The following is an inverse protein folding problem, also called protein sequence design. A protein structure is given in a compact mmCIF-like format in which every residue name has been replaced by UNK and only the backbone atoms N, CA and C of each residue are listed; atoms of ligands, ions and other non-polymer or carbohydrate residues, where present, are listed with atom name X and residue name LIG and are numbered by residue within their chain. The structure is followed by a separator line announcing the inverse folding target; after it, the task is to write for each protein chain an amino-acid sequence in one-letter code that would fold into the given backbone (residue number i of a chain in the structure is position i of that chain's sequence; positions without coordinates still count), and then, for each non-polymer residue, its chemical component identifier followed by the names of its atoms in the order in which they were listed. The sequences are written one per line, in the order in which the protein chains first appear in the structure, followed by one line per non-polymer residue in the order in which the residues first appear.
data_IF_395546030360
#
_entry.id   IF_395546030360
#
_cell.length_a   1.000
_cell.length_b   1.000
_cell.length_c   1.000
_cell.angle_alpha   90.00
_cell.angle_beta   90.00
_cell.angle_gamma   90.00
#
_symmetry.space_group_name_H-M   'P 1'
#
loop_
_entity.id
_entity.type
_entity.pdbx_description
1 polymer ?
#
# COMPACT_ATOMS: atom_id res chain seq x y z
N UNK A 1 13.57 -17.66 21.88
CA UNK A 1 13.54 -19.14 21.86
C UNK A 1 14.81 -19.88 22.00
N UNK A 2 15.69 -19.50 21.21
CA UNK A 2 16.95 -19.99 21.38
C UNK A 2 17.76 -19.55 22.39
N UNK A 3 18.02 -18.16 22.93
CA UNK A 3 18.81 -18.01 23.75
C UNK A 3 18.35 -18.47 25.49
N UNK A 4 17.18 -18.93 25.30
CA UNK A 4 17.05 -19.74 26.57
C UNK A 4 17.11 -20.57 26.94
N UNK A 5 17.78 -21.17 25.74
CA UNK A 5 17.98 -22.82 25.73
C UNK A 5 19.60 -22.66 26.20
N UNK A 6 20.30 -21.62 25.94
CA UNK A 6 21.52 -21.42 26.29
C UNK A 6 22.24 -21.71 27.56
N UNK A 7 21.59 -20.26 28.05
CA UNK A 7 21.22 -19.68 29.80
C UNK A 7 21.09 -21.21 30.63
N UNK A 8 19.88 -22.08 30.13
CA UNK A 8 19.83 -23.62 31.04
C UNK A 8 20.40 -23.94 30.95
N UNK A 9 21.49 -24.57 29.87
CA UNK A 9 22.60 -25.19 29.42
C UNK A 9 23.93 -24.71 30.49
N UNK A 10 24.29 -23.52 30.10
CA UNK A 10 25.19 -23.57 31.50
C UNK A 10 25.26 -23.34 32.81
N UNK A 11 23.89 -23.86 33.64
CA UNK A 11 23.45 -23.95 34.57
C UNK A 11 23.67 -25.35 35.38
N UNK A 12 24.24 -26.17 34.32
CA UNK A 12 24.12 -28.09 34.69
C UNK A 12 25.85 -27.67 35.49
N UNK A 13 27.33 -27.01 35.11
CA UNK A 13 28.39 -27.11 35.29
C UNK A 13 28.81 -26.39 36.92
N UNK A 14 27.64 -25.32 37.58
CA UNK A 14 27.63 -24.87 39.09
C UNK A 14 27.10 -25.35 39.74
N UNK A 15 26.50 -26.67 39.77
CA UNK A 15 26.19 -27.96 40.76
C UNK A 15 27.14 -28.22 41.89
N UNK A 16 28.46 -28.31 41.92
CA UNK A 16 29.81 -28.66 42.57
C UNK A 16 30.04 -27.96 43.37
N UNK A 17 29.62 -26.34 43.30
CA UNK A 17 29.94 -25.19 44.37
C UNK A 17 29.24 -24.67 45.47
N UNK A 18 28.30 -25.47 46.29
CA UNK A 18 27.47 -25.15 46.86
C UNK A 18 27.98 -25.81 48.95
N UNK A 19 28.26 -24.99 49.60
CA UNK A 19 28.71 -25.44 50.64
C UNK A 19 27.21 -25.63 51.58
N UNK A 20 26.95 -26.58 52.62
CA UNK A 20 25.56 -27.64 52.58
C UNK A 20 24.99 -26.10 53.53
N UNK A 21 23.91 -25.89 52.91
CA UNK A 21 23.19 -23.91 53.28
C UNK A 21 22.49 -24.90 53.99
N UNK A 22 21.89 -24.20 54.89
CA UNK A 22 20.76 -23.97 55.74
C UNK A 22 18.68 -24.03 54.93
N UNK A 23 18.02 -24.60 55.57
CA UNK A 23 16.84 -24.27 55.11
C UNK A 23 16.22 -23.10 54.34
N UNK A 24 16.76 -22.36 55.13
CA UNK A 24 16.45 -20.92 54.92
C UNK A 24 16.83 -20.48 53.60
N UNK A 25 17.94 -20.46 53.14
CA UNK A 25 18.73 -21.00 51.57
C UNK A 25 17.47 -21.59 50.48
N UNK A 26 16.89 -22.53 50.76
CA UNK A 26 16.13 -23.14 50.07
C UNK A 26 15.09 -22.50 49.86
N UNK A 27 14.26 -21.79 51.26
CA UNK A 27 12.82 -21.72 50.93
C UNK A 27 13.27 -20.03 49.64
N UNK A 28 13.95 -19.57 50.32
CA UNK A 28 14.45 -17.64 49.45
C UNK A 28 14.90 -18.32 47.65
N UNK A 29 15.18 -19.58 47.52
CA UNK A 29 15.82 -19.80 46.29
C UNK A 29 14.11 -20.40 45.31
N UNK A 30 13.54 -21.09 46.03
CA UNK A 30 12.34 -21.13 45.75
C UNK A 30 11.11 -20.20 45.62
N UNK A 31 11.12 -18.99 46.48
CA UNK A 31 10.53 -18.17 46.33
C UNK A 31 10.74 -16.83 45.17
N UNK A 32 11.99 -17.09 45.22
CA UNK A 32 12.47 -16.27 43.88
C UNK A 32 12.49 -16.74 42.87
N UNK A 33 12.17 -18.05 42.53
CA UNK A 33 11.54 -18.93 40.85
C UNK A 33 10.62 -18.80 41.13
N UNK A 34 9.65 -18.48 42.10
CA UNK A 34 8.20 -18.72 41.90
C UNK A 34 7.84 -17.23 41.52
N UNK A 35 8.49 -16.43 42.24
CA UNK A 35 8.35 -14.98 41.52
C UNK A 35 8.97 -14.67 39.83
N UNK A 36 9.67 -15.04 39.63
CA UNK A 36 10.71 -15.29 38.25
C UNK A 36 9.46 -15.58 37.37
N UNK A 37 8.78 -17.22 37.57
CA UNK A 37 7.69 -17.72 36.96
C UNK A 37 6.62 -17.11 36.43
N UNK A 38 5.89 -16.13 38.10
CA UNK A 38 4.99 -15.21 37.82
C UNK A 38 5.19 -14.01 36.64
N UNK A 39 5.91 -13.10 36.91
CA UNK A 39 6.67 -12.34 35.63
C UNK A 39 6.47 -12.53 34.39
N UNK A 40 6.98 -13.70 34.31
CA UNK A 40 6.84 -14.47 32.64
C UNK A 40 5.71 -14.32 32.16
N UNK A 41 5.01 -14.71 33.35
CA UNK A 41 3.44 -15.09 32.49
C UNK A 41 2.36 -13.58 32.63
N UNK A 42 2.92 -12.93 33.06
CA UNK A 42 2.24 -11.00 33.26
C UNK A 42 2.79 -10.98 31.55
N UNK A 43 4.03 -11.26 31.56
CA UNK A 43 4.54 -10.62 29.63
C UNK A 43 4.13 -11.14 28.54
N UNK A 44 3.30 -12.23 28.62
CA UNK A 44 3.44 -13.10 28.08
C UNK A 44 1.44 -13.14 27.53
N UNK A 45 1.09 -12.53 28.44
CA UNK A 45 -0.93 -11.84 28.95
C UNK A 45 -0.02 -10.56 27.94
N UNK A 46 0.52 -9.35 28.58
CA UNK A 46 0.73 -8.25 27.63
C UNK A 46 0.59 -7.97 26.63
N UNK A 47 1.93 -9.37 26.25
CA UNK A 47 2.38 -9.42 24.24
C UNK A 47 1.47 -9.90 23.80
N UNK A 48 0.19 -10.63 24.42
CA UNK A 48 -0.77 -11.14 23.39
C UNK A 48 -2.01 -10.37 23.51
N UNK A 49 -2.03 -9.34 24.62
CA UNK A 49 -3.23 -8.41 24.74
C UNK A 49 -3.12 -7.44 23.38
N UNK A 50 -1.80 -6.90 23.22
CA UNK A 50 -1.02 -5.99 22.23
C UNK A 50 -1.59 -6.39 21.05
N UNK A 51 -1.26 -7.70 20.70
CA UNK A 51 -1.29 -8.04 19.25
C UNK A 51 -2.70 -8.35 19.07
N UNK A 52 -4.37 -8.65 19.97
CA UNK A 52 -5.45 -8.73 19.65
C UNK A 52 -5.91 -7.54 19.53
N UNK A 53 -5.22 -5.78 20.42
CA UNK A 53 -5.76 -5.07 20.13
C UNK A 53 -5.18 -4.04 18.39
N UNK A 54 -3.93 -4.82 18.01
CA UNK A 54 -3.23 -4.59 16.65
C UNK A 54 -4.26 -5.23 15.69
N UNK A 55 -4.97 -6.19 15.95
CA UNK A 55 -5.29 -7.24 14.96
C UNK A 55 -7.07 -6.41 15.03
N UNK A 56 -7.70 -6.31 15.83
CA UNK A 56 -8.98 -5.31 16.24
C UNK A 56 -9.05 -3.91 15.11
N UNK A 57 -8.09 -3.30 15.37
CA UNK A 57 -7.94 -2.17 14.87
C UNK A 57 -7.93 -1.91 13.11
N UNK A 58 -7.84 -2.95 12.41
CA UNK A 58 -7.79 -3.51 11.82
C UNK A 58 -9.13 -3.58 10.60
N UNK A 59 -10.21 -4.42 11.60
CA UNK A 59 -11.56 -4.88 11.64
C UNK A 59 -12.44 -3.77 11.24
N UNK A 60 -12.32 -2.48 11.25
CA UNK A 60 -13.11 -1.80 11.21
C UNK A 60 -13.03 -0.89 9.98
N UNK A 61 -12.44 -1.43 9.20
CA UNK A 61 -12.49 -1.48 7.85
C UNK A 61 -13.82 -2.11 7.39
N UNK A 62 -15.02 -1.66 6.73
CA UNK A 62 -16.69 -2.37 7.02
C UNK A 62 -16.15 -3.35 5.80
N UNK A 63 -16.33 -4.11 6.11
CA UNK A 63 -16.55 -5.26 5.05
C UNK A 63 -17.52 -5.51 3.96
N UNK A 64 -17.51 -4.32 3.00
CA UNK A 64 -18.14 -4.27 2.18
C UNK A 64 -17.33 -4.79 0.91
N UNK A 65 -17.41 -6.25 0.48
CA UNK A 65 -16.36 -6.50 -0.39
C UNK A 65 -16.64 -6.55 -1.97
N UNK A 66 -18.02 -5.87 -2.06
CA UNK A 66 -18.49 -5.56 -3.20
C UNK A 66 -18.45 -4.00 -3.74
N UNK A 67 -18.89 -3.02 -2.52
CA UNK A 67 -18.75 -1.68 -2.81
C UNK A 67 -17.20 -0.74 -3.29
N UNK A 68 -16.52 -1.42 -2.37
CA UNK A 68 -15.31 -0.44 -2.81
C UNK A 68 -14.65 -0.51 -4.33
N UNK A 69 -14.87 -2.04 -4.58
CA UNK A 69 -14.59 -1.87 -6.52
C UNK A 69 -15.35 -1.13 -7.56
N UNK A 70 -16.72 -1.34 -6.82
CA UNK A 70 -18.01 -0.76 -8.18
C UNK A 70 -17.45 0.81 -8.03
N UNK A 71 -16.83 1.62 -6.82
CA UNK A 71 -16.71 2.74 -6.50
C UNK A 71 -15.30 3.14 -7.59
N UNK A 72 -14.23 2.39 -7.33
CA UNK A 72 -13.28 2.70 -8.29
C UNK A 72 -12.67 2.65 -9.77
N UNK A 73 -13.82 1.74 -9.79
CA UNK A 73 -13.96 1.32 -11.60
C UNK A 73 -15.24 2.99 -12.23
N UNK A 74 -16.36 3.13 -10.86
CA UNK A 74 -16.81 4.43 -11.31
C UNK A 74 -16.18 5.56 -11.67
N UNK A 75 -15.46 5.92 -10.75
CA UNK A 75 -14.35 7.08 -10.68
C UNK A 75 -13.76 7.01 -12.08
N UNK A 76 -12.92 5.98 -12.46
CA UNK A 76 -12.10 5.26 -14.04
C UNK A 76 -13.28 5.24 -14.90
N UNK A 77 -13.88 4.92 -14.86
CA UNK A 77 -15.05 5.20 -16.04
C UNK A 77 -15.56 7.20 -16.21
N UNK A 78 -15.25 7.33 -14.98
CA UNK A 78 -16.16 8.87 -15.37
C UNK A 78 -14.97 9.33 -15.84
N UNK A 79 -13.34 9.72 -15.73
CA UNK A 79 -12.43 10.33 -15.88
C UNK A 79 -12.39 10.03 -17.51
N UNK A 80 -12.57 8.77 -17.46
CA UNK A 80 -12.53 8.09 -18.98
C UNK A 80 -13.35 8.95 -20.08
N UNK A 81 -14.81 8.56 -19.64
CA UNK A 81 -15.83 9.53 -20.47
C UNK A 81 -15.72 11.38 -20.65
N UNK A 82 -14.96 11.93 -19.23
CA UNK A 82 -14.51 13.01 -19.26
C UNK A 82 -13.10 13.53 -20.39
N UNK A 83 -12.36 12.51 -20.30
CA UNK A 83 -11.14 12.64 -21.43
C UNK A 83 -11.49 12.26 -22.71
N UNK A 84 -13.14 11.63 -23.10
CA UNK A 84 -13.50 11.72 -24.01
C UNK A 84 -14.31 12.81 -24.59
N UNK A 85 -14.90 13.14 -24.11
CA UNK A 85 -15.56 14.43 -24.14
C UNK A 85 -14.41 15.44 -24.31
N UNK A 86 -13.55 15.87 -23.42
CA UNK A 86 -13.16 16.74 -24.26
C UNK A 86 -12.34 17.12 -25.07
N UNK A 87 -11.44 15.59 -25.54
CA UNK A 87 -10.90 15.50 -26.51
C UNK A 87 -11.95 15.75 -27.95
N UNK A 88 -12.94 15.24 -27.84
CA UNK A 88 -13.86 15.50 -29.33
C UNK A 88 -14.38 17.18 -29.22
N UNK A 89 -14.58 17.66 -28.14
CA UNK A 89 -14.64 19.26 -28.36
C UNK A 89 -13.37 19.91 -28.14
N UNK A 90 -12.44 19.35 -28.06
CA UNK A 90 -11.16 19.78 -28.77
C UNK A 90 -10.63 20.39 -30.17
N UNK A 91 -11.04 18.47 -30.73
CA UNK A 91 -11.45 18.43 -32.12
C UNK A 91 -12.07 19.31 -33.18
N UNK A 92 -13.36 19.56 -32.36
CA UNK A 92 -14.95 20.47 -32.96
C UNK A 92 -14.09 21.93 -33.21
N UNK A 93 -13.52 22.60 -32.08
CA UNK A 93 -12.83 23.70 -31.63
C UNK A 93 -11.80 23.88 -32.95
N UNK A 94 -10.87 22.83 -32.99
CA UNK A 94 -9.56 23.08 -33.76
C UNK A 94 -9.85 23.08 -35.35
N UNK A 95 -11.13 22.08 -35.26
CA UNK A 95 -11.77 21.83 -37.25
C UNK A 95 -12.57 23.35 -37.40
N UNK A 96 -13.19 23.93 -36.56
CA UNK A 96 -13.38 25.02 -36.85
C UNK A 96 -12.09 26.11 -37.32
N UNK A 97 -11.29 26.42 -36.65
CA UNK A 97 -9.93 26.86 -36.61
C UNK A 97 -9.01 27.06 -37.94
N UNK A 98 -9.08 26.00 -39.35
CA UNK A 98 -8.24 24.82 -39.61
C UNK A 98 -7.39 26.06 -40.21
N UNK A 99 -6.90 27.29 -40.57
CA UNK A 99 -6.40 27.98 -40.79
C UNK A 99 -5.17 28.39 -40.31
N UNK A 100 -4.67 27.54 -38.93
CA UNK A 100 -3.64 27.57 -38.41
C UNK A 100 -2.42 26.23 -38.20
N UNK A 101 -2.11 25.19 -39.26
CA UNK A 101 -1.53 24.49 -39.48
C UNK A 101 -0.29 24.51 -38.93
N UNK A 102 0.40 25.84 -38.59
CA UNK A 102 2.09 25.46 -37.32
C UNK A 102 1.62 25.09 -36.13
N UNK A 103 0.37 26.07 -35.74
CA UNK A 103 -0.05 25.54 -34.36
C UNK A 103 -0.28 23.77 -34.11
N UNK A 104 -0.80 22.84 -34.91
CA UNK A 104 -1.37 22.09 -34.92
C UNK A 104 0.25 21.02 -34.85
N UNK A 105 0.81 21.39 -35.62
CA UNK A 105 2.22 20.81 -35.77
C UNK A 105 3.18 21.06 -33.97
N UNK A 106 2.72 21.92 -34.01
CA UNK A 106 3.06 22.86 -32.48
C UNK A 106 2.51 21.58 -31.22
N UNK A 107 1.50 21.47 -31.68
CA UNK A 107 0.48 20.82 -30.53
C UNK A 107 0.80 19.31 -30.77
N UNK A 108 1.11 18.78 -31.59
CA UNK A 108 1.23 17.31 -31.81
C UNK A 108 2.66 16.96 -31.26
N UNK A 109 3.82 18.07 -31.84
CA UNK A 109 5.14 17.90 -30.52
C UNK A 109 4.63 17.84 -29.11
N UNK A 110 3.93 18.89 -28.75
CA UNK A 110 3.93 18.83 -27.59
C UNK A 110 3.00 17.88 -26.72
N UNK A 111 2.19 17.25 -27.57
CA UNK A 111 1.44 15.76 -27.34
C UNK A 111 3.04 14.43 -27.08
N UNK A 112 3.83 14.72 -28.29
CA UNK A 112 4.93 13.57 -28.31
C UNK A 112 5.48 13.19 -26.70
N UNK A 113 6.08 15.00 -26.75
CA UNK A 113 6.69 15.31 -25.46
C UNK A 113 6.14 14.58 -24.33
N UNK A 114 4.76 15.19 -23.80
CA UNK A 114 4.10 14.99 -22.79
C UNK A 114 4.15 13.09 -22.62
N UNK A 115 3.73 12.40 -23.45
CA UNK A 115 4.03 11.09 -23.65
C UNK A 115 5.19 10.23 -23.11
N UNK A 116 6.28 10.77 -23.28
CA UNK A 116 7.66 10.84 -23.26
C UNK A 116 7.92 10.65 -21.94
N UNK A 117 7.82 12.81 -21.70
CA UNK A 117 7.90 12.77 -19.70
C UNK A 117 7.06 11.92 -19.21
N UNK A 118 5.97 10.97 -18.90
CA UNK A 118 4.94 10.52 -18.13
C UNK A 118 5.64 8.57 -18.29
N UNK A 119 5.99 8.59 -19.65
CA UNK A 119 6.34 6.84 -19.68
C UNK A 119 7.82 6.87 -18.71
N UNK A 120 9.04 7.73 -19.12
CA UNK A 120 10.08 8.18 -18.09
C UNK A 120 9.79 8.28 -16.77
N UNK A 121 8.59 8.92 -16.10
CA UNK A 121 8.81 9.61 -14.60
C UNK A 121 8.39 8.86 -13.74
N UNK A 122 7.88 7.02 -14.40
CA UNK A 122 7.00 6.44 -13.04
C UNK A 122 7.53 5.04 -12.55
N UNK A 123 8.25 5.16 -11.56
CA UNK A 123 8.21 4.13 -10.65
C UNK A 123 7.54 3.28 -10.00
N UNK A 124 6.26 4.41 -9.61
CA UNK A 124 5.38 4.15 -8.20
C UNK A 124 3.69 4.63 -8.58
N UNK A 125 3.45 3.68 -8.63
CA UNK A 125 1.58 3.57 -8.88
C UNK A 125 1.33 4.31 -7.52
N UNK A 126 0.66 5.74 -7.95
CA UNK A 126 -0.68 5.83 -6.82
C UNK A 126 -1.76 5.74 -7.58
N UNK A 127 -3.02 6.20 -6.66
CA UNK A 127 -4.33 6.37 -7.45
C UNK A 127 -4.73 7.32 -8.03
N UNK A 128 -3.41 9.23 -8.02
CA UNK A 128 -3.63 9.87 -8.97
C UNK A 128 -3.52 9.39 -10.25
N UNK A 129 -2.08 8.64 -10.16
CA UNK A 129 -1.95 8.51 -11.24
C UNK A 129 -2.46 7.22 -12.49
N UNK A 130 -3.38 6.62 -11.37
CA UNK A 130 -4.56 5.94 -12.20
C UNK A 130 -5.59 6.53 -12.81
N UNK A 131 -6.15 7.66 -11.71
CA UNK A 131 -6.97 8.33 -12.52
C UNK A 131 -6.68 8.99 -13.77
N UNK A 132 -5.10 9.83 -13.67
CA UNK A 132 -4.45 10.24 -14.94
C UNK A 132 -4.20 9.37 -15.87
N UNK A 133 -4.01 8.01 -15.75
CA UNK A 133 -4.05 7.55 -17.18
C UNK A 133 -5.26 6.95 -17.35
N UNK A 134 -6.72 6.65 -16.77
CA UNK A 134 -7.86 6.36 -17.31
C UNK A 134 -8.13 7.81 -18.56
N UNK A 135 -8.06 8.96 -17.15
CA UNK A 135 -8.06 10.41 -18.18
C UNK A 135 -7.58 10.49 -19.75
N UNK A 136 -5.88 10.07 -19.81
CA UNK A 136 -5.32 9.64 -21.11
C UNK A 136 -5.81 9.34 -21.83
N UNK A 137 -6.23 7.37 -21.88
CA UNK A 137 -6.80 6.57 -22.35
C UNK A 137 -8.10 7.17 -23.11
N UNK A 138 -9.03 8.04 -22.41
CA UNK A 138 -9.92 8.82 -22.64
C UNK A 138 -9.79 9.91 -23.85
N UNK A 139 -8.75 10.57 -23.80
CA UNK A 139 -8.95 11.08 -24.64
C UNK A 139 -7.73 10.54 -26.32
N UNK A 140 -7.30 9.92 -26.05
CA UNK A 140 -7.14 8.82 -27.06
C UNK A 140 -7.81 8.10 -27.82
N UNK A 141 -8.84 8.06 -27.17
CA UNK A 141 -9.71 6.76 -27.36
C UNK A 141 -10.59 8.09 -28.37
N UNK A 142 -10.87 9.30 -28.14
CA UNK A 142 -11.83 10.54 -28.30
C UNK A 142 -10.96 10.50 -29.88
N UNK A 143 -9.99 11.16 -29.78
CA UNK A 143 -9.21 11.66 -31.24
C UNK A 143 -9.10 10.63 -31.94
N UNK A 144 -8.84 9.19 -32.10
CA UNK A 144 -8.94 8.19 -32.56
C UNK A 144 -10.49 8.29 -33.29
N UNK A 145 -10.88 7.75 -32.85
CA UNK A 145 -12.60 7.55 -32.73
C UNK A 145 -13.15 8.73 -34.04
N UNK A 146 -12.64 9.99 -33.95
CA UNK A 146 -13.14 11.32 -34.59
C UNK A 146 -12.02 10.94 -35.33
N UNK A 147 -10.56 10.79 -36.17
CA UNK A 147 -9.82 10.66 -36.75
C UNK A 147 -10.28 9.73 -37.77
N UNK A 148 -11.02 8.25 -37.61
CA UNK A 148 -12.15 7.62 -38.21
C UNK A 148 -12.97 7.99 -38.77
N UNK A 149 -13.85 8.92 -38.68
CA UNK A 149 -15.16 9.36 -39.05
C UNK A 149 -14.36 10.37 -40.54
N UNK A 150 -13.15 10.63 -40.30
CA UNK A 150 -12.41 11.22 -41.29
C UNK A 150 -11.84 10.56 -43.02
N UNK A 151 -11.63 9.39 -42.05
CA UNK A 151 -10.76 8.30 -42.97
C UNK A 151 -11.56 7.25 -44.06
N UNK A 152 -12.77 6.80 -43.30
CA UNK A 152 -13.72 6.10 -43.33
C UNK A 152 -14.99 6.50 -44.23
#
# INVERSE_FOLDING_TARGET
MLCFKIFLKNNKNSSSFFPKRNFFWKAKIKMASNFFKNREFELYSRNKLKNLTKKKKNSNKIFFPFGDWIWELSVGIFFLFFGFFSATSAITIIGSVADWDPLAAAVMLCWIELFTKIFYATEKSTLYFRLINSFKIGINLGMFVDAFKITG
#
